data_IF_805064774558
#
_entry.id   IF_805064774558
#
_cell.length_a   1.000
_cell.length_b   1.000
_cell.length_c   1.000
_cell.angle_alpha   90.00
_cell.angle_beta   90.00
_cell.angle_gamma   90.00
#
_symmetry.space_group_name_H-M   'P 1'
#
loop_
_entity.id
_entity.type
_entity.pdbx_description
1 polymer ?
#
# COMPACT_ATOMS: atom_id res chain seq x y z
N UNK A 1 11.82 8.11 -9.23
CA UNK A 1 11.76 6.83 -8.02
C UNK A 1 10.16 6.25 -7.30
N UNK A 2 10.10 4.48 -7.38
CA UNK A 2 8.92 4.23 -7.39
C UNK A 2 8.94 3.79 -5.67
N UNK A 3 7.77 4.56 -4.79
CA UNK A 3 7.26 4.03 -4.03
C UNK A 3 6.40 3.61 -3.74
N UNK A 4 5.82 2.35 -2.53
CA UNK A 4 5.11 1.82 -2.25
C UNK A 4 4.62 1.41 -1.04
N UNK A 5 3.40 1.72 -0.28
CA UNK A 5 2.76 1.64 0.94
C UNK A 5 1.40 1.31 0.25
N UNK A 6 0.65 0.88 1.62
CA UNK A 6 -0.70 0.23 2.13
C UNK A 6 -1.29 0.83 3.21
N UNK A 7 -2.73 0.72 3.07
CA UNK A 7 -3.22 0.67 4.69
C UNK A 7 -2.87 2.12 5.52
N UNK A 8 -2.91 3.26 5.28
CA UNK A 8 -2.17 4.22 5.97
C UNK A 8 -3.20 5.10 7.21
N UNK A 9 -4.16 4.72 6.44
CA UNK A 9 -5.56 4.89 7.81
C UNK A 9 -5.67 6.62 8.36
N UNK A 10 -5.20 7.23 7.09
CA UNK A 10 -4.75 8.67 7.45
C UNK A 10 -6.44 9.36 8.28
N UNK A 11 -5.90 9.26 10.12
CA UNK A 11 -7.01 10.00 11.00
C UNK A 11 -8.12 8.83 11.05
N UNK A 12 -7.60 8.30 11.35
CA UNK A 12 -8.26 6.78 11.39
C UNK A 12 -8.17 6.34 13.25
N UNK A 13 -8.60 6.59 14.00
CA UNK A 13 -8.14 6.51 15.76
C UNK A 13 -8.64 4.83 15.78
N UNK A 14 -9.12 4.12 15.60
CA UNK A 14 -9.51 2.83 16.03
C UNK A 14 -8.84 2.05 15.25
N UNK A 15 -7.73 2.30 14.26
CA UNK A 15 -6.91 1.29 13.57
C UNK A 15 -5.60 1.48 14.30
N UNK A 16 -5.44 2.04 15.10
CA UNK A 16 -4.06 2.34 16.47
C UNK A 16 -4.51 0.69 17.37
N UNK A 17 -6.14 0.96 17.69
CA UNK A 17 -5.81 -0.35 18.82
C UNK A 17 -6.44 -1.73 17.92
N UNK A 18 -6.74 -1.56 16.53
CA UNK A 18 -7.70 -2.33 15.55
C UNK A 18 -5.91 -3.23 15.84
N UNK A 19 -4.90 -2.50 14.98
CA UNK A 19 -3.59 -3.07 14.80
C UNK A 19 -2.60 -3.13 15.09
N UNK A 20 -3.07 -2.65 16.75
CA UNK A 20 -2.07 -2.45 17.68
C UNK A 20 -0.55 -1.47 17.64
N UNK A 21 -0.81 -0.67 16.86
CA UNK A 21 -0.20 0.62 16.28
C UNK A 21 0.58 1.05 17.32
N UNK A 22 2.19 1.72 17.75
CA UNK A 22 2.67 2.13 18.70
C UNK A 22 2.49 3.62 18.87
N UNK A 23 1.33 4.11 18.74
CA UNK A 23 0.98 5.32 19.04
C UNK A 23 0.54 5.95 19.66
N UNK A 24 0.46 7.13 20.40
CA UNK A 24 -0.74 7.22 21.95
C UNK A 24 -2.13 7.92 21.54
N UNK A 25 -1.96 8.61 20.34
CA UNK A 25 -3.23 8.83 19.75
C UNK A 25 -3.21 8.97 17.75
N UNK A 26 -4.09 9.61 17.14
CA UNK A 26 -4.48 9.30 15.92
C UNK A 26 -3.41 11.12 15.05
N UNK A 27 -2.75 11.86 15.84
CA UNK A 27 -2.40 12.95 15.56
C UNK A 27 -0.83 12.45 15.59
N UNK A 28 -0.23 12.14 16.63
CA UNK A 28 0.96 10.95 15.78
C UNK A 28 1.42 10.10 15.25
N UNK A 29 0.46 9.42 15.07
CA UNK A 29 -0.23 8.03 13.49
C UNK A 29 0.33 8.71 12.32
N UNK A 30 -0.80 10.27 12.34
CA UNK A 30 -0.72 10.74 11.03
C UNK A 30 0.76 11.78 10.80
N UNK A 31 1.15 12.31 11.84
CA UNK A 31 2.08 13.02 11.45
C UNK A 31 3.83 11.91 11.43
N UNK A 32 3.78 10.56 12.19
CA UNK A 32 4.37 10.04 11.81
C UNK A 32 4.93 9.33 10.43
N UNK A 33 3.24 9.07 9.89
CA UNK A 33 3.44 8.28 8.13
C UNK A 33 3.70 9.47 7.17
N UNK A 34 3.25 10.49 7.81
CA UNK A 34 3.78 12.05 6.57
C UNK A 34 5.01 12.26 6.56
N UNK A 35 5.75 12.10 8.01
CA UNK A 35 7.12 12.50 8.05
C UNK A 35 7.67 11.15 7.73
N UNK A 36 7.24 10.24 7.42
CA UNK A 36 8.18 9.14 7.04
C UNK A 36 8.41 9.02 5.30
N UNK A 37 7.08 9.56 4.65
CA UNK A 37 6.74 9.91 3.25
C UNK A 37 7.76 10.71 3.13
N UNK A 38 7.53 11.84 3.60
CA UNK A 38 8.57 13.38 3.40
C UNK A 38 9.89 12.87 3.07
N UNK A 39 10.43 11.91 4.28
CA UNK A 39 11.77 11.87 4.44
C UNK A 39 12.45 10.94 3.53
N UNK A 40 11.38 10.46 2.50
CA UNK A 40 12.31 9.27 1.58
C UNK A 40 11.88 9.82 0.15
N UNK A 41 10.64 10.22 0.19
CA UNK A 41 9.84 10.24 -1.41
C UNK A 41 10.33 11.73 -1.83
N UNK A 42 11.24 11.88 -3.21
CA UNK A 42 11.32 12.63 -3.58
C UNK A 42 10.20 13.62 -4.74
N UNK A 43 10.22 14.52 -4.85
CA UNK A 43 9.31 15.69 -5.75
C UNK A 43 8.97 14.94 -7.08
N UNK A 44 10.20 14.33 -7.61
CA UNK A 44 9.70 13.52 -9.05
C UNK A 44 9.50 12.05 -8.39
N UNK A 45 9.09 11.86 -7.46
CA UNK A 45 9.15 10.04 -7.36
C UNK A 45 7.74 10.31 -7.37
N UNK A 46 7.05 8.58 -7.67
CA UNK A 46 5.81 8.03 -7.75
C UNK A 46 5.61 7.08 -6.71
N UNK A 47 4.68 7.81 -5.90
CA UNK A 47 4.59 7.35 -4.70
C UNK A 47 3.16 6.87 -4.79
N UNK A 48 2.94 5.01 -4.72
CA UNK A 48 2.06 4.20 -4.85
C UNK A 48 0.97 3.92 -3.60
N UNK A 49 -0.01 4.31 -3.58
CA UNK A 49 -0.86 3.82 -2.14
C UNK A 49 -1.85 2.84 -2.43
N UNK A 50 -1.32 1.68 -1.90
CA UNK A 50 -2.49 0.63 -2.58
C UNK A 50 -3.57 0.17 -1.65
N UNK A 51 -4.40 1.57 -1.81
CA UNK A 51 -5.89 1.25 -0.42
C UNK A 51 -5.55 1.37 0.79
N UNK A 52 -6.61 2.23 1.08
CA UNK A 52 -7.06 2.39 2.48
C UNK A 52 -6.45 3.68 2.94
N UNK A 53 -6.62 4.81 2.02
CA UNK A 53 -5.66 5.68 2.56
C UNK A 53 -6.91 6.76 3.55
N UNK A 54 -7.64 6.78 3.42
CA UNK A 54 -8.40 7.14 4.44
C UNK A 54 -9.44 6.61 5.52
N UNK A 55 -10.18 6.82 6.71
CA UNK A 55 -10.85 5.84 7.07
C UNK A 55 -11.94 5.21 6.97
N UNK A 56 -12.68 5.62 5.67
CA UNK A 56 -14.21 4.93 5.35
C UNK A 56 -14.57 6.73 6.00
N UNK A 57 -16.12 5.81 6.33
CA UNK A 57 -16.94 7.44 7.28
C UNK A 57 -16.39 8.13 8.12
N UNK A 58 -15.91 9.43 7.57
CA UNK A 58 -15.13 10.30 8.27
C UNK A 58 -15.86 11.51 8.45
N UNK A 59 -16.17 12.25 9.66
CA UNK A 59 -16.47 13.52 9.93
C UNK A 59 -15.95 14.31 8.50
N UNK A 60 -16.43 15.81 8.83
CA UNK A 60 -15.92 17.01 8.24
C UNK A 60 -14.23 17.33 9.04
N UNK A 61 -14.42 17.08 9.88
CA UNK A 61 -13.07 17.46 10.62
C UNK A 61 -12.22 16.57 9.83
N UNK A 62 -12.23 15.14 9.92
CA UNK A 62 -11.55 14.27 9.53
C UNK A 62 -11.50 14.77 8.04
N UNK A 63 -12.01 14.61 7.01
CA UNK A 63 -12.31 15.24 5.53
C UNK A 63 -10.67 16.19 5.70
N UNK A 64 -11.22 17.14 6.53
CA UNK A 64 -10.65 18.60 6.02
C UNK A 64 -9.19 18.14 6.68
N UNK A 65 -8.30 17.55 7.28
CA UNK A 65 -7.19 16.85 7.91
C UNK A 65 -6.77 16.05 6.60
N UNK A 66 -7.13 15.22 6.62
CA UNK A 66 -6.95 14.08 5.81
C UNK A 66 -6.71 15.00 4.12
N UNK A 67 -7.20 15.61 3.93
CA UNK A 67 -7.16 16.70 2.62
C UNK A 67 -5.73 17.90 2.56
N UNK A 68 -5.55 18.14 4.33
CA UNK A 68 -4.48 18.59 4.36
C UNK A 68 -2.99 17.64 4.26
N UNK A 69 -2.69 16.35 4.68
CA UNK A 69 -2.26 15.87 4.78
C UNK A 69 -1.90 15.20 3.42
N UNK A 70 -3.19 15.15 2.48
CA UNK A 70 -2.97 14.78 1.14
C UNK A 70 -1.80 15.48 0.69
N UNK A 71 -2.40 16.85 0.41
CA UNK A 71 -1.47 18.42 -0.08
C UNK A 71 -0.29 18.47 0.17
N UNK A 72 0.39 17.71 1.98
CA UNK A 72 1.66 17.95 1.95
C UNK A 72 2.36 16.39 1.90
N UNK A 73 1.49 15.53 1.16
CA UNK A 73 2.35 14.26 0.89
C UNK A 73 3.54 14.56 -0.44
N UNK A 74 4.79 14.21 -0.70
CA UNK A 74 5.54 14.54 -1.68
C UNK A 74 5.25 13.19 -3.22
N UNK A 75 5.83 13.99 -3.62
CA UNK A 75 5.81 12.84 -5.43
C UNK A 75 4.42 13.54 -5.92
N UNK A 76 4.33 12.30 -7.37
CA UNK A 76 3.59 11.72 -7.61
C UNK A 76 2.20 11.04 -6.78
N UNK A 77 1.05 10.82 -6.61
CA UNK A 77 0.30 10.21 -5.92
C UNK A 77 -0.65 9.34 -6.60
N UNK A 78 -0.38 8.35 -6.34
CA UNK A 78 -1.19 7.33 -7.45
C UNK A 78 -2.23 6.43 -6.03
N UNK A 79 -3.22 6.44 -6.43
CA UNK A 79 -4.13 5.58 -5.33
C UNK A 79 -4.67 4.22 -5.77
N UNK A 80 -4.22 3.26 -5.83
CA UNK A 80 -5.26 1.90 -5.71
C UNK A 80 -5.74 1.81 -4.84
N UNK A 81 -7.64 2.02 -4.91
CA UNK A 81 -8.71 1.99 -4.43
C UNK A 81 -8.68 0.81 -3.39
N UNK A 82 -9.14 1.15 -1.93
CA UNK A 82 -9.19 -0.02 -0.74
C UNK A 82 -10.91 0.28 -0.96
N UNK A 83 -10.97 -0.86 0.36
CA UNK A 83 -12.30 -0.66 0.82
C UNK A 83 -12.85 0.25 1.86
N UNK A 84 -12.27 1.30 2.08
CA UNK A 84 -11.84 1.91 2.94
C UNK A 84 -12.18 3.42 2.14
N UNK A 85 -11.78 3.22 0.85
CA UNK A 85 -11.50 4.90 0.32
C UNK A 85 -13.30 5.22 -0.24
N UNK A 86 -13.97 6.25 0.30
CA UNK A 86 -14.66 6.77 -0.24
C UNK A 86 -14.76 7.30 -1.28
N UNK A 87 -15.68 7.60 -2.25
CA UNK A 87 -15.57 8.63 -3.45
C UNK A 87 -14.72 10.10 -3.12
N UNK A 88 -15.08 10.75 -2.07
CA UNK A 88 -14.65 11.80 -1.61
C UNK A 88 -12.73 11.86 -1.37
N UNK A 89 -13.09 10.54 -0.94
CA UNK A 89 -11.00 10.70 -1.27
C UNK A 89 -10.16 10.35 -2.36
N UNK A 90 -11.36 9.34 -3.17
CA UNK A 90 -10.93 8.92 -4.67
C UNK A 90 -10.84 10.23 -5.59
N UNK A 91 -11.68 11.56 -4.90
CA UNK A 91 -11.76 12.93 -5.93
C UNK A 91 -10.95 14.10 -5.41
N UNK A 92 -9.81 13.38 -4.42
CA UNK A 92 -8.41 14.11 -4.33
C UNK A 92 -7.78 13.72 -5.38
N UNK A 93 -7.07 15.51 -5.71
CA UNK A 93 -6.39 15.57 -6.49
C UNK A 93 -5.06 14.65 -7.16
N UNK A 94 -5.06 13.45 -7.18
CA UNK A 94 -4.03 12.28 -7.51
C UNK A 94 -3.95 12.27 -8.78
N UNK A 95 -2.72 11.74 -9.13
CA UNK A 95 -2.04 12.00 -10.41
C UNK A 95 -2.75 10.53 -10.88
N UNK A 96 -3.02 9.34 -10.27
CA UNK A 96 -4.35 8.31 -10.97
C UNK A 96 -5.19 7.86 -9.93
N UNK A 97 -5.95 7.15 -10.10
CA UNK A 97 -6.68 6.06 -9.24
C UNK A 97 -7.44 4.95 -10.01
N UNK A 98 -7.13 4.06 -10.15
CA UNK A 98 -7.53 2.34 -10.08
C UNK A 98 -7.99 1.70 -9.26
N UNK A 99 -8.91 0.55 -9.32
CA UNK A 99 -8.80 -0.96 -9.08
C UNK A 99 -7.51 -2.14 -8.99
N UNK A 100 -6.77 -1.57 -10.00
CA UNK A 100 -5.68 -2.22 -10.27
C UNK A 100 -4.91 -1.87 -10.85
N UNK A 101 -3.73 -1.47 -10.65
CA UNK A 101 -2.30 -1.57 -11.89
C UNK A 101 -1.48 -2.39 -12.44
N UNK A 102 -1.10 -2.27 -13.51
CA UNK A 102 -0.14 -3.63 -14.04
C UNK A 102 1.36 -2.70 -14.52
N UNK A 103 2.23 -2.78 -14.14
CA UNK A 103 3.36 -1.27 -14.42
C UNK A 103 4.50 -2.06 -14.18
N UNK A 104 5.46 -1.58 -14.87
CA UNK A 104 6.68 -2.15 -15.08
C UNK A 104 7.87 -1.06 -14.10
N UNK A 105 8.66 -1.41 -13.71
CA UNK A 105 9.63 -0.94 -12.58
C UNK A 105 10.85 -1.80 -12.53
N UNK A 106 12.13 -1.28 -12.97
CA UNK A 106 13.32 -1.55 -13.22
C UNK A 106 13.20 -2.92 -14.11
N UNK A 107 12.39 -2.85 -15.18
CA UNK A 107 12.05 -4.16 -15.33
C UNK A 107 11.43 -5.37 -15.09
N UNK A 108 11.03 -5.31 -13.46
CA UNK A 108 10.12 -6.19 -13.32
C UNK A 108 8.71 -5.78 -13.75
N UNK A 109 7.80 -6.35 -13.62
CA UNK A 109 6.19 -6.27 -13.61
C UNK A 109 5.62 -6.40 -12.64
N UNK A 110 5.23 -5.55 -11.97
CA UNK A 110 4.10 -5.35 -10.51
C UNK A 110 2.81 -5.43 -11.06
N UNK A 111 2.10 -6.46 -10.22
CA UNK A 111 0.36 -6.11 -10.38
C UNK A 111 0.18 -5.76 -9.07
N UNK A 112 -0.46 -4.49 -9.11
CA UNK A 112 -1.01 -3.44 -8.11
C UNK A 112 -2.57 -3.59 -7.60
N UNK A 113 -2.94 -4.63 -6.18
CA UNK A 113 -4.01 -4.18 -6.36
C UNK A 113 -4.09 -4.23 -4.72
N UNK A 114 -5.12 -3.89 -3.78
CA UNK A 114 -5.59 -3.49 -2.58
C UNK A 114 -5.69 -4.99 -1.71
N UNK A 115 -6.32 -5.58 -2.69
CA UNK A 115 -5.86 -7.52 -1.66
C UNK A 115 -5.10 -8.32 -2.03
N UNK A 116 -4.86 -9.13 -1.31
CA UNK A 116 -4.24 -10.23 -2.05
C UNK A 116 -5.00 -11.44 -2.57
N UNK A 117 -4.11 -11.73 -3.65
CA UNK A 117 -5.13 -12.62 -4.63
C UNK A 117 -3.96 -14.13 -4.79
N UNK A 118 -4.61 -14.84 -5.51
CA UNK A 118 -3.79 -16.22 -5.19
C UNK A 118 -3.03 -16.45 -6.78
N UNK A 119 -3.83 -15.83 -8.28
CA UNK A 119 -3.23 -15.39 -9.42
C UNK A 119 -3.97 -14.03 -9.91
N UNK A 120 -3.08 -13.50 -10.43
CA UNK A 120 -3.32 -12.37 -11.43
C UNK A 120 -2.51 -11.63 -12.17
N UNK A 121 -2.77 -11.07 -13.19
CA UNK A 121 -2.17 -10.76 -14.89
C UNK A 121 -0.56 -10.87 -14.47
N UNK A 122 0.23 -12.30 -15.30
CA UNK A 122 1.24 -12.02 -15.30
C UNK A 122 2.35 -12.98 -14.15
N UNK A 123 1.43 -13.04 -13.33
CA UNK A 123 2.00 -14.07 -12.09
C UNK A 123 2.52 -15.29 -12.78
N UNK A 124 2.23 -16.11 -14.08
CA UNK A 124 2.99 -17.08 -14.36
C UNK A 124 4.22 -16.66 -15.57
N UNK A 125 4.59 -15.21 -15.41
CA UNK A 125 5.84 -14.76 -16.13
C UNK A 125 6.45 -13.74 -15.28
N UNK A 126 6.40 -14.53 -13.91
CA UNK A 126 7.85 -13.60 -12.92
C UNK A 126 7.13 -12.47 -12.06
N UNK A 127 5.74 -12.24 -12.64
CA UNK A 127 5.25 -11.07 -12.22
C UNK A 127 4.97 -11.11 -11.00
N UNK A 128 5.39 -9.70 -10.36
CA UNK A 128 5.14 -9.82 -8.14
C UNK A 128 3.84 -9.01 -8.05
N UNK A 129 3.01 -9.94 -7.18
CA UNK A 129 1.98 -8.71 -6.92
C UNK A 129 1.98 -7.81 -5.71
N UNK A 130 1.72 -6.37 -5.60
CA UNK A 130 1.73 -5.75 -4.32
C UNK A 130 0.90 -5.51 -4.07
N UNK A 131 0.32 -5.88 -2.43
CA UNK A 131 -0.99 -5.43 -1.65
C UNK A 131 -1.33 -5.27 -0.61
N UNK A 132 -2.23 -4.82 -0.10
CA UNK A 132 -2.56 -4.41 1.54
C UNK A 132 -3.40 -5.06 2.31
N UNK A 133 -4.34 -4.93 2.70
CA UNK A 133 -6.03 -5.26 3.31
C UNK A 133 -5.47 -5.84 4.80
N UNK A 134 -5.08 -6.69 4.54
CA UNK A 134 -4.60 -7.94 5.68
C UNK A 134 -3.78 -7.00 7.07
N UNK A 135 -3.27 -5.87 6.79
CA UNK A 135 -2.30 -5.36 8.27
C UNK A 135 -1.03 -6.06 8.30
N UNK A 136 -1.02 -6.71 9.48
CA UNK A 136 -0.16 -7.18 10.13
C UNK A 136 -0.26 -8.73 10.09
N UNK A 137 -1.50 -9.25 9.50
CA UNK A 137 -1.77 -10.36 9.69
C UNK A 137 -1.16 -11.76 8.77
N UNK A 138 -1.02 -11.12 7.84
CA UNK A 138 -0.30 -11.65 6.25
C UNK A 138 0.96 -10.50 5.52
N UNK A 139 2.35 -11.35 6.16
CA UNK A 139 3.38 -10.72 5.22
C UNK A 139 3.73 -10.91 3.54
N UNK A 140 2.74 -11.54 3.20
CA UNK A 140 2.57 -12.29 1.82
C UNK A 140 3.04 -13.71 1.43
N UNK A 141 3.79 -13.74 0.25
CA UNK A 141 4.71 -15.03 -0.21
C UNK A 141 5.78 -14.45 -1.35
N UNK A 142 6.57 -15.26 -2.06
CA UNK A 142 7.69 -14.57 -2.63
C UNK A 142 7.57 -13.88 -3.68
N UNK A 143 5.76 -14.33 -4.61
CA UNK A 143 5.38 -13.81 -5.56
C UNK A 143 4.58 -12.56 -5.39
N UNK A 144 4.27 -12.65 -4.09
CA UNK A 144 2.84 -11.54 -3.25
C UNK A 144 3.18 -11.30 -2.25
N UNK A 145 3.59 -9.87 -2.01
CA UNK A 145 4.56 -9.02 -1.08
C UNK A 145 3.39 -7.75 -0.25
N UNK A 146 2.73 -7.79 0.94
CA UNK A 146 1.90 -7.04 1.67
C UNK A 146 2.88 -5.58 1.36
N UNK A 147 2.49 -4.86 1.35
CA UNK A 147 3.57 -3.25 1.22
C UNK A 147 2.87 -2.39 2.13
N UNK A 148 1.67 -3.05 3.04
CA UNK A 148 1.04 -1.84 4.32
C UNK A 148 2.14 -1.43 5.30
N UNK A 149 1.84 -0.38 6.12
CA UNK A 149 2.64 0.40 6.91
C UNK A 149 2.94 -0.77 8.26
N UNK A 150 1.78 -1.60 8.02
CA UNK A 150 1.72 -2.25 9.81
C UNK A 150 3.04 -2.81 9.41
N UNK A 151 3.45 -3.49 8.40
CA UNK A 151 4.58 -4.58 7.89
C UNK A 151 5.75 -4.02 7.62
N UNK A 152 5.91 -2.95 7.63
CA UNK A 152 7.47 -1.74 6.93
C UNK A 152 7.31 -0.40 8.14
N UNK A 153 7.07 -0.93 9.44
CA UNK A 153 7.71 -0.10 10.07
C UNK A 153 7.38 1.51 9.56
N UNK A 154 5.69 1.18 9.53
CA UNK A 154 5.03 2.37 9.15
C UNK A 154 5.62 3.71 8.18
N UNK A 155 6.36 3.21 7.37
CA UNK A 155 7.11 3.87 6.23
C UNK A 155 6.76 3.20 4.74
N UNK A 156 6.79 3.47 3.45
CA UNK A 156 6.76 3.37 2.27
C UNK A 156 8.30 2.89 1.72
N UNK A 157 8.36 2.10 0.72
CA UNK A 157 9.19 1.51 0.43
C UNK A 157 9.14 1.15 -0.46
N UNK A 158 10.60 0.52 -1.45
CA UNK A 158 11.38 0.62 -3.17
C UNK A 158 10.82 -0.83 -3.22
N UNK A 159 11.42 -1.05 -4.55
CA UNK A 159 11.10 -2.20 -5.36
C UNK A 159 12.17 -3.27 -4.80
N UNK A 160 13.51 -2.78 -4.41
CA UNK A 160 14.82 -3.30 -4.31
C UNK A 160 14.11 -4.17 -2.54
N UNK A 161 13.63 -3.18 -2.30
CA UNK A 161 13.43 -3.55 -0.58
C UNK A 161 12.14 -4.96 -0.33
N UNK A 162 10.96 -4.61 -1.58
CA UNK A 162 10.49 -5.76 -1.31
C UNK A 162 11.22 -6.81 -1.95
N UNK A 163 11.88 -6.79 -3.02
CA UNK A 163 12.45 -8.01 -3.34
C UNK A 163 12.98 -8.98 -2.47
N UNK A 164 13.87 -8.15 -1.43
CA UNK A 164 15.06 -8.50 -1.06
C UNK A 164 14.04 -9.23 0.49
N UNK A 165 12.75 -8.70 0.68
CA UNK A 165 11.86 -9.61 1.54
C UNK A 165 11.37 -10.58 0.44
N UNK A 166 11.01 -10.54 -0.31
CA UNK A 166 10.22 -11.62 -0.97
C UNK A 166 11.12 -12.90 -0.68
N UNK A 167 12.70 -13.09 -1.11
CA UNK A 167 13.28 -13.72 -1.49
C UNK A 167 12.93 -14.63 0.27
N UNK A 168 12.88 -14.28 1.49
CA UNK A 168 12.52 -14.75 2.44
C UNK A 168 10.87 -15.40 3.08
N UNK A 169 10.15 -14.95 2.44
CA UNK A 169 9.10 -15.16 2.45
C UNK A 169 8.81 -16.65 1.85
N UNK A 170 7.60 -17.68 2.57
CA UNK A 170 7.13 -18.69 1.94
C UNK A 170 6.86 -18.66 0.28
N UNK A 171 6.62 -19.70 -0.09
CA UNK A 171 6.13 -20.17 -1.38
C UNK A 171 4.97 -20.57 -0.44
N UNK A 172 3.43 -19.77 -1.81
CA UNK A 172 2.27 -20.22 -1.18
C UNK A 172 1.77 -21.02 -1.30
N UNK A 173 1.25 -21.90 -0.85
CA UNK A 173 0.65 -23.46 -0.85
C UNK A 173 -0.60 -23.61 -2.06
N UNK A 174 -0.57 -22.67 -2.26
CA UNK A 174 -1.88 -22.66 -2.83
C UNK A 174 -1.55 -22.27 -4.99
N UNK A 175 -0.50 -22.02 -4.83
CA UNK A 175 0.51 -21.40 -6.23
C UNK A 175 -0.30 -22.57 -7.31
N UNK A 176 0.79 -23.69 -6.80
CA UNK A 176 0.99 -25.42 -8.10
C UNK A 176 -0.47 -25.49 -8.21
N UNK A 177 -1.57 -25.05 -7.50
CA UNK A 177 -2.76 -25.88 -7.27
C UNK A 177 -3.37 -24.63 -8.73
N UNK A 178 -3.39 -23.52 -8.42
CA UNK A 178 -3.98 -22.50 -9.41
C UNK A 178 -3.49 -21.99 -10.47
N UNK A 179 -2.23 -22.19 -10.86
CA UNK A 179 -1.09 -21.86 -11.79
C UNK A 179 -0.02 -23.39 -11.90
N UNK A 180 -1.06 -24.37 -12.21
CA UNK A 180 -0.66 -25.92 -13.10
C UNK A 180 0.54 -25.68 -13.95
N UNK A 181 1.84 -26.66 -14.00
CA UNK A 181 2.32 -26.65 -15.25
C UNK A 181 3.44 -25.68 -15.41
N UNK A 182 4.11 -24.97 -14.52
CA UNK A 182 5.06 -24.57 -14.01
C UNK A 182 6.42 -25.25 -13.04
N UNK A 183 7.48 -26.03 -13.45
CA UNK A 183 8.65 -26.37 -12.98
C UNK A 183 9.41 -25.18 -13.59
#
# INVERSE_FOLDING_TARGET
MHWFTADPHYSHGNIIRFCARPFPDVAAMNAHLLAECRARVKPNDDLWILGDFTAGRSTDAQRREVRSIFHALPGRRHLIRGNHDEDWGCDLPWDSVAETADIVVNKRRLFLCHYPMITWPGARHQGLQLFGDVHQNWRGSRNSVNVGVDVWSFRPVTLPEIERRAVGLPVNPLWDRVEPGRA
#
